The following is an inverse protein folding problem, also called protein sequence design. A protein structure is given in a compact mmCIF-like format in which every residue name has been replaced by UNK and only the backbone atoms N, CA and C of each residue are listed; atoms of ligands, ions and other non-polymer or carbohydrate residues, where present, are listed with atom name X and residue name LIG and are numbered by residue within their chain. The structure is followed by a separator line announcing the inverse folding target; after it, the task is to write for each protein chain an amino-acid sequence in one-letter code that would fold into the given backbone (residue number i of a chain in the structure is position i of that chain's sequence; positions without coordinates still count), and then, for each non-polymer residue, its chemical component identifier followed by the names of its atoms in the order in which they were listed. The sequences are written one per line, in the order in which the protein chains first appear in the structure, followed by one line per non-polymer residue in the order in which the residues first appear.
data_IF_825064469453
#
_entry.id   IF_825064469453
#
_cell.length_a   1.000
_cell.length_b   1.000
_cell.length_c   1.000
_cell.angle_alpha   90.00
_cell.angle_beta   90.00
_cell.angle_gamma   90.00
#
_symmetry.space_group_name_H-M   'P 1'
#
loop_
_entity.id
_entity.type
_entity.pdbx_description
1 polymer ?
#
# COMPACT_ATOMS: atom_id res chain seq x y z
N UNK A 1 9.33 28.25 -44.64
CA UNK A 1 8.12 28.62 -44.70
C UNK A 1 7.24 28.94 -43.34
N UNK A 2 7.58 30.25 -42.79
CA UNK A 2 7.56 31.07 -41.32
C UNK A 2 6.11 31.31 -41.02
N UNK A 3 5.65 30.58 -40.13
CA UNK A 3 4.43 31.19 -39.30
C UNK A 3 4.15 31.01 -38.13
N UNK A 4 5.34 31.48 -36.88
CA UNK A 4 4.86 32.96 -35.99
C UNK A 4 3.39 33.03 -35.13
N UNK A 5 4.06 32.50 -33.75
CA UNK A 5 3.02 33.58 -32.89
C UNK A 5 1.52 33.49 -32.69
N UNK A 6 0.94 32.96 -31.28
CA UNK A 6 0.17 33.94 -30.50
C UNK A 6 0.38 33.81 -28.94
N UNK A 7 1.09 34.52 -28.37
CA UNK A 7 0.69 34.99 -27.21
C UNK A 7 -0.74 35.20 -26.91
N UNK A 8 -1.07 34.89 -25.43
CA UNK A 8 -2.20 35.42 -24.64
C UNK A 8 -1.93 35.08 -23.43
N UNK A 9 -1.64 35.95 -22.69
CA UNK A 9 -1.75 37.00 -22.11
C UNK A 9 -3.21 37.21 -20.72
N UNK A 10 -2.49 36.67 -20.07
CA UNK A 10 -3.17 37.55 -18.19
C UNK A 10 -4.61 37.69 -17.69
N UNK A 11 -5.03 36.48 -16.82
CA UNK A 11 -5.45 37.32 -15.53
C UNK A 11 -5.07 37.34 -14.58
N UNK A 12 -4.92 37.88 -13.59
CA UNK A 12 -5.13 37.95 -12.13
C UNK A 12 -6.38 38.41 -11.64
N UNK A 13 -6.86 37.42 -10.85
CA UNK A 13 -7.76 38.07 -9.38
C UNK A 13 -7.22 37.55 -8.23
N UNK A 14 -7.14 38.02 -6.96
CA UNK A 14 -6.52 38.15 -5.88
C UNK A 14 -8.01 38.71 -5.28
N UNK A 15 -8.29 38.32 -3.78
CA UNK A 15 -8.69 38.71 -3.06
C UNK A 15 -9.84 37.34 -1.89
N UNK A 16 -9.81 37.42 -0.92
CA UNK A 16 -10.78 36.68 -0.39
C UNK A 16 -10.40 36.16 0.88
N UNK A 17 -9.31 37.26 2.32
CA UNK A 17 -9.84 36.59 3.75
C UNK A 17 -10.78 36.70 4.02
N UNK A 18 -11.41 35.62 4.91
CA UNK A 18 -12.56 35.68 5.66
C UNK A 18 -11.83 34.76 6.90
N UNK A 19 -10.81 35.75 7.84
CA UNK A 19 -10.94 34.98 9.30
C UNK A 19 -12.43 35.26 9.82
N UNK A 20 -12.94 34.24 10.39
CA UNK A 20 -13.74 34.30 11.56
C UNK A 20 -13.51 33.19 12.62
N UNK A 21 -13.07 34.36 13.50
CA UNK A 21 -12.74 33.85 15.45
C UNK A 21 -14.61 33.36 15.90
N UNK A 22 -14.58 31.90 15.92
CA UNK A 22 -15.87 31.68 17.34
C UNK A 22 -14.96 31.36 18.18
N UNK A 23 -14.74 32.51 19.26
CA UNK A 23 -14.79 32.44 20.87
C UNK A 23 -15.93 32.15 21.30
N UNK A 24 -15.54 31.23 22.68
CA UNK A 24 -16.29 31.53 23.73
C UNK A 24 -17.60 30.99 23.83
N UNK A 25 -18.19 29.53 24.29
CA UNK A 25 -19.00 29.13 25.21
C UNK A 25 -18.54 28.24 26.01
N UNK A 26 -17.66 28.69 26.95
CA UNK A 26 -17.86 27.56 28.49
C UNK A 26 -17.58 28.90 29.41
N UNK A 27 -18.84 29.35 30.22
CA UNK A 27 -19.32 29.65 31.34
C UNK A 27 -18.55 28.78 32.32
N UNK A 28 -18.01 29.82 33.14
CA UNK A 28 -17.03 29.68 34.49
C UNK A 28 -18.17 28.74 35.61
N UNK A 29 -18.03 27.80 36.48
CA UNK A 29 -18.51 27.60 37.52
C UNK A 29 -18.53 28.18 38.92
N UNK A 30 -19.70 28.30 39.67
CA UNK A 30 -19.42 29.14 40.53
C UNK A 30 -18.52 27.84 41.92
N UNK A 31 -17.82 28.62 42.63
CA UNK A 31 -16.88 27.92 44.01
C UNK A 31 -18.32 27.63 44.95
N UNK A 32 -18.30 26.32 45.15
CA UNK A 32 -18.43 26.11 47.00
C UNK A 32 -18.38 24.62 46.86
N UNK A 33 -17.12 24.13 48.02
CA UNK A 33 -16.47 23.26 49.00
C UNK A 33 -17.61 22.95 49.69
N UNK A 34 -17.92 21.66 50.53
CA UNK A 34 -16.63 20.79 50.94
C UNK A 34 -16.89 19.41 51.29
N UNK A 35 -15.91 18.85 51.09
CA UNK A 35 -14.99 17.52 51.85
C UNK A 35 -16.00 16.50 52.03
N UNK A 36 -14.91 15.19 51.52
CA UNK A 36 -15.22 13.92 52.03
C UNK A 36 -15.96 12.79 51.02
N UNK A 37 -15.11 12.42 50.24
CA UNK A 37 -14.89 10.38 50.08
C UNK A 37 -14.28 10.66 49.35
N UNK A 38 -13.07 9.23 49.66
CA UNK A 38 -12.35 8.78 48.61
C UNK A 38 -12.73 8.01 48.11
N UNK A 39 -12.83 7.57 46.70
CA UNK A 39 -12.69 6.55 45.86
C UNK A 39 -12.03 6.14 44.80
N UNK A 40 -11.22 5.60 44.87
CA UNK A 40 -10.20 4.59 43.67
C UNK A 40 -10.38 4.89 42.23
N UNK A 41 -10.20 5.71 41.09
CA UNK A 41 -10.18 6.02 40.16
C UNK A 41 -9.03 4.73 39.50
N UNK A 42 -9.74 3.76 38.56
CA UNK A 42 -9.04 2.88 37.99
C UNK A 42 -8.53 3.67 36.90
N UNK A 43 -7.07 4.00 36.49
CA UNK A 43 -6.38 4.52 36.09
C UNK A 43 -6.53 3.60 34.79
N UNK A 44 -7.38 3.49 33.84
CA UNK A 44 -7.34 2.86 32.23
C UNK A 44 -6.45 3.27 32.09
N UNK A 45 -5.16 2.17 32.14
CA UNK A 45 -4.11 2.08 30.40
C UNK A 45 -4.72 1.27 29.38
N UNK A 46 -4.92 2.03 28.55
CA UNK A 46 -4.79 1.50 27.64
C UNK A 46 -3.52 0.65 27.00
N UNK A 47 -3.64 0.02 27.35
CA UNK A 47 -3.10 -1.52 26.34
C UNK A 47 -2.97 -1.40 24.95
N UNK A 48 -2.34 -0.33 24.20
CA UNK A 48 -2.46 -1.19 22.96
C UNK A 48 -1.85 -2.46 22.94
N UNK A 49 -2.23 -3.51 22.83
CA UNK A 49 -2.47 -5.03 22.54
C UNK A 49 -2.15 -4.95 21.26
N UNK A 50 -1.04 -4.70 20.73
CA UNK A 50 -0.16 -5.16 19.43
C UNK A 50 -0.40 -6.88 19.26
N UNK A 51 -1.41 -7.49 19.14
CA UNK A 51 -1.53 -8.80 18.50
C UNK A 51 -0.20 -9.31 18.11
N UNK A 52 0.94 -10.68 18.79
CA UNK A 52 1.49 -10.86 18.33
C UNK A 52 1.26 -11.11 16.49
N UNK A 53 2.10 -11.01 15.64
CA UNK A 53 1.67 -11.66 14.24
C UNK A 53 1.12 -13.20 14.27
N UNK A 54 0.52 -13.63 13.51
CA UNK A 54 0.18 -14.78 14.15
C UNK A 54 1.69 -15.84 12.93
N UNK A 55 2.38 -16.66 13.50
CA UNK A 55 3.39 -17.74 12.54
C UNK A 55 2.88 -17.59 11.04
N UNK A 56 3.09 -17.37 10.21
CA UNK A 56 3.63 -17.77 8.21
C UNK A 56 3.38 -18.98 9.01
N UNK A 57 2.07 -19.44 8.41
CA UNK A 57 1.84 -20.95 8.01
C UNK A 57 2.07 -21.21 6.58
N UNK A 58 2.90 -21.97 6.32
CA UNK A 58 3.39 -23.04 4.70
C UNK A 58 1.78 -22.73 4.30
N UNK A 59 2.38 -22.29 3.18
CA UNK A 59 1.05 -22.58 1.77
C UNK A 59 0.04 -21.03 2.19
N UNK A 60 0.14 -20.34 3.03
CA UNK A 60 -0.65 -19.63 3.56
C UNK A 60 -0.34 -18.19 2.41
N UNK A 61 -1.25 -17.53 2.04
CA UNK A 61 -1.05 -16.42 1.03
C UNK A 61 -0.09 -15.50 1.42
N UNK A 62 0.55 -15.23 3.00
CA UNK A 62 1.36 -14.39 3.04
C UNK A 62 2.70 -15.57 2.81
N UNK A 63 3.02 -16.50 3.08
CA UNK A 63 3.86 -17.54 3.16
C UNK A 63 4.40 -17.17 1.29
N UNK A 64 3.02 -17.08 0.21
CA UNK A 64 3.46 -17.00 -1.08
C UNK A 64 3.97 -15.64 -1.45
N UNK A 65 3.42 -14.42 -0.65
CA UNK A 65 4.13 -13.26 -1.08
C UNK A 65 5.57 -12.65 -0.54
N UNK A 66 5.88 -13.50 1.05
CA UNK A 66 7.31 -12.91 1.14
C UNK A 66 8.31 -13.07 0.56
N UNK A 67 8.86 -13.66 -0.71
CA UNK A 67 9.76 -14.45 -1.40
C UNK A 67 9.83 -12.71 -2.30
N UNK A 68 8.69 -12.36 -2.76
CA UNK A 68 9.12 -11.50 -2.99
C UNK A 68 9.42 -9.45 -2.76
N UNK A 69 9.65 -9.93 -1.44
CA UNK A 69 10.24 -8.83 -0.75
C UNK A 69 11.84 -9.35 0.02
N UNK A 70 12.41 -10.16 -0.02
CA UNK A 70 13.74 -10.81 -0.29
C UNK A 70 14.11 -10.51 -1.48
N UNK A 71 13.54 -10.81 -2.63
CA UNK A 71 14.46 -10.24 -3.66
C UNK A 71 13.70 -9.65 -4.71
N UNK A 72 14.24 -8.64 -4.80
CA UNK A 72 13.61 -7.80 -5.89
C UNK A 72 13.25 -7.85 -7.28
N UNK A 73 11.99 -7.92 -7.70
CA UNK A 73 12.18 -8.43 -9.01
C UNK A 73 11.91 -9.34 -9.30
N UNK A 74 11.49 -10.19 -7.87
CA UNK A 74 11.17 -11.52 -8.21
C UNK A 74 9.61 -11.87 -9.04
N UNK A 75 8.78 -10.74 -9.22
CA UNK A 75 7.38 -10.73 -9.80
C UNK A 75 7.54 -10.87 -11.00
N UNK A 76 8.70 -10.13 -11.58
CA UNK A 76 8.56 -10.47 -13.16
C UNK A 76 9.58 -11.63 -13.63
N UNK A 77 10.03 -12.35 -12.79
CA UNK A 77 10.51 -13.49 -12.92
C UNK A 77 10.17 -14.45 -13.85
N UNK A 78 10.12 -14.86 -14.93
CA UNK A 78 9.22 -16.18 -15.65
C UNK A 78 9.05 -17.24 -15.19
N UNK A 79 9.94 -17.52 -14.34
CA UNK A 79 10.44 -18.76 -13.00
C UNK A 79 9.18 -19.09 -12.25
N UNK A 80 8.70 -17.68 -11.49
CA UNK A 80 7.46 -17.33 -10.48
C UNK A 80 5.99 -17.47 -11.37
N UNK A 81 6.26 -17.62 -12.75
CA UNK A 81 4.44 -17.36 -13.28
C UNK A 81 3.75 -17.97 -12.67
N UNK A 82 4.11 -19.29 -11.81
CA UNK A 82 3.18 -20.58 -11.26
C UNK A 82 2.68 -19.74 -10.02
N UNK A 83 2.83 -18.81 -9.65
CA UNK A 83 2.24 -18.34 -8.45
C UNK A 83 1.23 -17.45 -9.11
N UNK A 84 0.98 -16.92 -10.14
CA UNK A 84 0.02 -16.29 -10.80
C UNK A 84 -1.11 -16.80 -11.16
N UNK A 85 -1.96 -16.12 -11.48
CA UNK A 85 -3.15 -16.77 -12.17
C UNK A 85 -4.03 -15.29 -12.42
N UNK A 86 -4.86 -15.63 -13.98
CA UNK A 86 -5.70 -13.97 -14.44
C UNK A 86 -6.23 -13.14 -13.57
N UNK A 87 -6.54 -11.90 -13.34
CA UNK A 87 -5.52 -11.25 -14.80
C UNK A 87 -4.01 -10.69 -14.77
N UNK A 88 -3.72 -10.36 -13.20
CA UNK A 88 -2.07 -10.74 -13.16
C UNK A 88 -1.50 -11.31 -13.86
N UNK A 89 -1.64 -12.85 -14.12
CA UNK A 89 -0.54 -13.77 -15.10
C UNK A 89 -0.59 -12.73 -16.29
N UNK A 90 -1.83 -12.58 -17.28
CA UNK A 90 -2.04 -12.18 -18.83
C UNK A 90 -1.44 -11.06 -18.64
N UNK A 91 -1.20 -10.24 -17.99
CA UNK A 91 -0.37 -9.09 -17.41
C UNK A 91 0.95 -9.25 -17.92
N UNK A 92 1.45 -9.70 -17.27
CA UNK A 92 2.77 -10.51 -16.96
C UNK A 92 3.51 -11.05 -18.04
N UNK A 93 2.47 -12.05 -18.75
CA UNK A 93 2.72 -12.92 -20.17
C UNK A 93 3.42 -12.07 -20.93
N UNK A 94 2.30 -10.86 -21.13
CA UNK A 94 2.22 -9.86 -22.23
C UNK A 94 4.03 -9.08 -22.07
N UNK A 95 3.72 -8.34 -20.73
CA UNK A 95 5.09 -7.94 -20.49
C UNK A 95 6.24 -8.33 -21.06
N UNK A 96 6.70 -9.48 -20.56
CA UNK A 96 7.38 -10.74 -21.14
C UNK A 96 7.72 -10.38 -22.51
N UNK A 97 6.39 -10.71 -23.46
CA UNK A 97 6.62 -10.97 -24.48
C UNK A 97 7.28 -9.96 -25.40
N UNK A 98 6.76 -8.67 -24.83
CA UNK A 98 7.09 -7.44 -25.35
C UNK A 98 8.79 -6.78 -25.54
N UNK A 99 9.24 -7.53 -24.13
CA UNK A 99 10.68 -7.91 -23.71
C UNK A 99 11.77 -8.71 -24.49
N UNK A 100 10.47 -9.68 -24.75
CA UNK A 100 11.73 -11.14 -25.73
C UNK A 100 11.77 -10.12 -27.16
N UNK A 101 10.58 -9.61 -27.06
CA UNK A 101 10.65 -8.95 -29.23
C UNK A 101 11.53 -8.08 -29.20
N UNK A 102 12.10 -7.21 -28.29
CA UNK A 102 12.95 -6.05 -28.09
C UNK A 102 12.10 -4.61 -28.03
N UNK A 103 10.47 -4.81 -28.00
CA UNK A 103 9.56 -3.55 -28.30
C UNK A 103 9.99 -2.59 -26.52
N UNK A 104 10.69 -3.07 -25.58
CA UNK A 104 10.85 -2.70 -24.29
C UNK A 104 10.07 -2.83 -23.30
N UNK A 105 9.80 -2.70 -22.75
CA UNK A 105 8.93 -2.89 -20.77
C UNK A 105 8.27 -2.05 -20.47
N UNK A 106 6.80 -2.83 -20.44
CA UNK A 106 5.46 -2.15 -19.98
C UNK A 106 5.63 -1.92 -18.66
N UNK A 107 6.32 -3.29 -17.65
CA UNK A 107 6.16 -3.07 -16.09
C UNK A 107 6.89 -2.70 -15.68
N UNK A 108 7.19 -1.55 -14.70
CA UNK A 108 8.47 -1.01 -13.62
C UNK A 108 9.02 -2.04 -13.28
N UNK A 109 10.60 -2.66 -12.88
CA UNK A 109 11.22 -3.32 -12.34
C UNK A 109 10.63 -3.13 -10.62
N UNK A 110 10.57 -3.59 -9.86
CA UNK A 110 10.72 -4.25 -8.24
C UNK A 110 8.92 -3.57 -8.27
N UNK A 111 7.99 -3.70 -8.88
CA UNK A 111 6.51 -3.63 -8.42
C UNK A 111 6.44 -4.01 -7.32
N UNK A 112 6.91 -5.18 -6.63
CA UNK A 112 6.90 -5.49 -5.51
C UNK A 112 6.83 -4.60 -4.15
N UNK A 113 7.87 -3.89 -4.35
CA UNK A 113 8.54 -2.80 -3.72
C UNK A 113 7.90 -1.79 -4.19
N UNK A 114 6.89 -1.19 -4.56
CA UNK A 114 6.11 0.22 -4.83
C UNK A 114 7.19 0.61 -5.80
N UNK A 115 8.08 0.45 -6.69
CA UNK A 115 8.65 0.98 -7.37
C UNK A 115 10.11 1.54 -6.49
N UNK A 116 10.03 1.61 -5.38
CA UNK A 116 11.31 1.89 -4.30
C UNK A 116 12.59 0.84 -4.57
N UNK A 117 13.65 1.92 -3.93
CA UNK A 117 15.13 1.19 -4.47
C UNK A 117 14.89 -0.09 -3.28
N UNK A 118 15.67 -0.79 -3.85
CA UNK A 118 15.77 -2.29 -2.97
C UNK A 118 16.97 -2.12 -2.01
N UNK A 119 16.51 -1.69 -0.08
CA UNK A 119 17.29 -2.06 0.83
C UNK A 119 16.69 -3.25 1.75
N UNK A 120 17.18 -4.18 1.37
CA UNK A 120 16.97 -5.80 2.43
C UNK A 120 17.10 -5.30 3.79
N UNK A 121 17.73 -4.19 4.15
CA UNK A 121 18.09 -3.93 5.71
C UNK A 121 16.64 -3.34 6.35
N UNK A 122 16.48 -2.39 5.45
CA UNK A 122 15.07 -1.42 5.96
C UNK A 122 13.96 -2.29 5.59
N UNK A 123 13.70 -2.78 4.69
CA UNK A 123 13.10 -3.69 4.01
C UNK A 123 12.62 -4.59 5.56
N UNK A 124 13.57 -5.70 6.13
CA UNK A 124 13.61 -6.35 6.91
C UNK A 124 13.22 -6.54 8.32
N UNK A 125 13.43 -4.68 8.51
CA UNK A 125 13.44 -3.84 9.87
C UNK A 125 11.98 -3.63 10.09
N UNK A 126 11.34 -2.81 8.48
CA UNK A 126 10.03 -2.30 9.41
C UNK A 126 8.92 -3.51 8.52
N UNK A 127 9.21 -4.29 7.47
CA UNK A 127 8.08 -5.21 6.74
C UNK A 127 7.02 -5.85 7.96
N UNK A 128 5.79 -5.07 7.31
CA UNK A 128 4.57 -5.79 8.21
C UNK A 128 3.46 -6.27 6.96
N UNK A 129 3.23 -7.26 7.69
CA UNK A 129 2.06 -8.34 6.75
C UNK A 129 0.60 -8.37 7.62
N UNK A 130 -0.65 -8.18 7.09
CA UNK A 130 -1.71 -8.47 7.62
C UNK A 130 -2.51 -9.52 6.07
N UNK A 131 -2.57 -10.50 6.23
CA UNK A 131 -3.93 -11.56 6.07
C UNK A 131 -5.17 -11.66 6.20
N UNK A 132 -5.52 -11.53 5.35
CA UNK A 132 -7.45 -11.56 5.51
C UNK A 132 -7.90 -12.58 4.35
N UNK A 133 -8.77 -13.81 5.03
CA UNK A 133 -8.99 -15.27 3.59
C UNK A 133 -10.65 -15.42 4.24
N UNK A 134 -11.38 -15.10 3.22
CA UNK A 134 -12.31 -15.48 2.82
C UNK A 134 -12.73 -16.57 1.49
N UNK A 135 -13.18 -17.78 2.02
CA UNK A 135 -13.33 -18.85 1.26
C UNK A 135 -12.32 -19.04 0.73
N UNK A 136 -12.37 -19.30 -0.84
CA UNK A 136 -11.51 -18.92 -2.06
C UNK A 136 -10.50 -17.72 -2.24
N UNK A 137 -10.81 -16.75 -1.62
CA UNK A 137 -10.04 -15.56 -1.80
C UNK A 137 -9.64 -14.98 -0.60
N UNK A 138 -8.41 -13.85 -0.80
CA UNK A 138 -7.70 -13.92 -0.23
C UNK A 138 -7.09 -12.40 -0.40
N UNK A 139 -6.38 -11.99 0.66
CA UNK A 139 -5.37 -10.53 0.70
C UNK A 139 -4.76 -10.17 1.70
N UNK A 140 -3.28 -10.03 1.07
CA UNK A 140 -2.55 -10.03 1.91
C UNK A 140 -1.62 -8.25 1.64
N UNK A 141 -2.32 -7.94 2.07
CA UNK A 141 -1.72 -6.25 2.76
C UNK A 141 -0.27 -6.04 3.59
N UNK A 142 0.80 -5.72 2.79
CA UNK A 142 2.01 -5.46 3.02
C UNK A 142 2.70 -3.90 3.20
N UNK A 143 2.97 -3.48 4.30
CA UNK A 143 3.66 -1.93 4.70
C UNK A 143 5.03 -2.61 4.92
N UNK A 144 6.20 -1.37 4.81
CA UNK A 144 7.37 -1.54 4.78
C UNK A 144 7.92 0.03 4.57
N UNK A 145 8.39 0.47 4.97
CA UNK A 145 9.45 1.55 4.85
C UNK A 145 10.96 1.96 4.10
N UNK A 146 11.31 2.58 3.24
CA UNK A 146 12.61 2.23 2.57
C UNK A 146 12.81 3.95 2.00
N UNK A 147 14.16 4.43 2.41
CA UNK A 147 14.46 5.69 2.78
C UNK A 147 13.38 6.72 3.05
N UNK A 148 12.86 6.43 4.33
CA UNK A 148 12.02 7.29 5.11
C UNK A 148 10.73 7.20 4.73
N UNK A 149 10.39 6.83 3.57
CA UNK A 149 8.86 6.42 2.74
C UNK A 149 8.57 5.51 3.20
N UNK A 150 7.11 5.73 3.25
CA UNK A 150 6.12 4.41 3.72
C UNK A 150 5.61 4.12 2.33
N UNK A 151 5.53 2.57 2.59
CA UNK A 151 5.33 2.13 1.29
C UNK A 151 3.99 1.32 1.42
N UNK A 152 3.29 0.87 1.01
CA UNK A 152 1.18 0.24 1.38
C UNK A 152 1.13 -0.56 0.07
N UNK A 153 1.31 -1.92 -0.03
CA UNK A 153 0.51 -2.62 -1.36
C UNK A 153 -0.71 -4.05 -0.60
N UNK A 154 -1.05 -4.06 -1.61
CA UNK A 154 -2.24 -4.90 -1.44
C UNK A 154 -2.10 -6.29 -2.46
N UNK A 155 -1.99 -7.42 -2.06
CA UNK A 155 -1.66 -8.77 -2.77
C UNK A 155 -3.27 -9.33 -2.80
N UNK A 156 -3.83 -9.72 -3.86
CA UNK A 156 -5.37 -10.98 -3.94
C UNK A 156 -4.83 -11.64 -4.58
N UNK A 157 -5.21 -12.65 -3.73
CA UNK A 157 -5.64 -14.25 -4.33
C UNK A 157 -6.51 -14.83 -4.70
N UNK A 158 -6.67 -15.76 -4.91
CA UNK A 158 -7.52 -16.97 -5.32
C UNK A 158 -6.86 -18.34 -4.91
N UNK A 159 -8.07 -19.33 -4.83
CA UNK A 159 -7.16 -20.79 -4.55
C UNK A 159 -7.70 -21.60 -5.96
N UNK A 160 -6.63 -22.09 -6.85
CA UNK A 160 -6.72 -22.54 -8.06
C UNK A 160 -6.56 -24.29 -7.76
N UNK A 161 -6.86 -25.14 -8.04
CA UNK A 161 -6.59 -26.60 -7.60
C UNK A 161 -5.98 -26.69 -6.37
N UNK A 162 -6.60 -26.11 -5.32
CA UNK A 162 -6.18 -25.83 -3.89
C UNK A 162 -4.79 -25.17 -3.33
N UNK A 163 -4.21 -24.42 -4.32
CA UNK A 163 -3.17 -23.56 -4.21
C UNK A 163 -4.02 -21.92 -4.00
N UNK A 164 -3.16 -21.27 -3.35
CA UNK A 164 -3.37 -19.58 -3.58
C UNK A 164 -2.30 -19.19 -4.65
N UNK A 165 -3.14 -18.36 -6.00
CA UNK A 165 -2.88 -17.73 -6.67
C UNK A 165 -3.00 -16.32 -6.67
N UNK A 166 -1.72 -15.87 -6.82
CA UNK A 166 -1.60 -13.94 -7.04
C UNK A 166 -2.91 -14.02 -8.34
N UNK A 167 -3.16 -13.13 -7.66
CA UNK A 167 -4.53 -12.63 -9.23
C UNK A 167 -4.59 -10.97 -9.01
N UNK A 168 -3.78 -10.33 -8.31
CA UNK A 168 -3.48 -8.81 -8.37
C UNK A 168 -2.55 -7.97 -7.48
N UNK A 169 -1.71 -7.17 -8.16
CA UNK A 169 -1.08 -6.50 -7.01
C UNK A 169 -1.05 -4.71 -6.60
N UNK A 170 -1.47 -4.47 -5.83
CA UNK A 170 -2.33 -3.22 -5.75
C UNK A 170 -1.22 -2.44 -5.11
N UNK A 171 -0.78 -1.03 -5.04
CA UNK A 171 -0.34 -0.16 -4.57
C UNK A 171 -1.24 1.02 -4.03
N UNK A 172 -1.10 0.97 -3.08
CA UNK A 172 -1.90 2.02 -1.95
C UNK A 172 -2.09 3.47 -2.16
N UNK A 173 -0.18 3.46 -2.00
CA UNK A 173 0.42 4.78 -2.27
C UNK A 173 0.95 4.91 -3.20
N UNK A 174 1.26 4.43 -4.16
CA UNK A 174 1.26 5.13 -5.68
C UNK A 174 -0.14 4.91 -6.55
N UNK A 175 -1.07 4.10 -6.37
CA UNK A 175 -2.54 4.47 -6.65
C UNK A 175 -2.58 3.84 -8.06
N UNK A 176 -1.77 2.48 -8.06
CA UNK A 176 -1.71 1.81 -9.44
C UNK A 176 -2.13 0.45 -9.43
N UNK A 177 -2.59 -0.27 -9.72
CA UNK A 177 -2.83 -1.81 -9.73
C UNK A 177 -2.67 -2.66 -10.98
N UNK A 178 -1.33 -3.90 -11.13
CA UNK A 178 -0.69 -4.65 -12.07
C UNK A 178 -2.15 -5.12 -13.00
N UNK A 179 -3.26 -5.69 -12.66
CA UNK A 179 -4.71 -5.69 -13.58
C UNK A 179 -5.21 -4.20 -14.70
N UNK A 180 -4.34 -2.98 -14.26
CA UNK A 180 -4.63 -2.36 -15.01
C UNK A 180 -3.86 -1.61 -16.32
N UNK A 181 -2.40 -2.28 -16.04
CA UNK A 181 -1.68 -2.55 -17.26
C UNK A 181 -1.94 -3.00 -18.23
N UNK A 182 -1.74 -2.27 -20.10
CA UNK A 182 -2.54 -2.35 -21.04
C UNK A 182 -1.26 -2.65 -21.48
N UNK A 183 -0.25 -3.90 -21.46
CA UNK A 183 0.73 -4.25 -22.36
C UNK A 183 0.77 -4.59 -23.70
N UNK A 184 0.64 -3.60 -24.96
CA UNK A 184 0.35 -4.39 -25.96
C UNK A 184 1.53 -3.65 -27.25
#
# INVERSE_FOLDING_TARGET
MARALALATVCLLAAGLSNTAAQDLFGAPPANAPADNAATSPTASQQTDSAPAAPVQLGSPTAVVKPFYEHAGLELDPAERSHFADPAKSVLDKSDALRKSGQGECLDPNMALDNAAYDRAEIDKSLKTIEAVKGDEAKVVVAFVVAGNPHRLEWKFRKVEGDWKITDLLSVTGEWALSQYQCE
#
